data_IF_401563053505
#
_entry.id   IF_401563053505
#
_cell.length_a   1.000
_cell.length_b   1.000
_cell.length_c   1.000
_cell.angle_alpha   90.00
_cell.angle_beta   90.00
_cell.angle_gamma   90.00
#
_symmetry.space_group_name_H-M   'P 1'
#
loop_
_entity.id
_entity.type
_entity.pdbx_description
1 polymer ?
#
# COMPACT_ATOMS: atom_id res chain seq x y z
N UNK A 1 -23.66 4.90 7.87
CA UNK A 1 -23.39 4.92 6.22
C UNK A 1 -23.90 6.24 5.88
N UNK A 2 -23.06 6.61 5.01
CA UNK A 2 -23.78 8.23 3.92
C UNK A 2 -24.79 8.06 3.26
N UNK A 3 -25.33 6.71 3.02
CA UNK A 3 -26.30 6.06 2.34
C UNK A 3 -27.68 5.41 3.07
N UNK A 4 -27.39 5.42 3.82
CA UNK A 4 -28.60 5.01 5.15
C UNK A 4 -29.08 6.18 5.55
N UNK A 5 -28.96 7.47 5.11
CA UNK A 5 -29.87 8.16 5.96
C UNK A 5 -31.27 8.20 4.25
N UNK A 6 -30.42 7.69 3.19
CA UNK A 6 -31.92 7.57 2.34
C UNK A 6 -32.90 6.40 2.87
N UNK A 7 -33.02 5.47 3.69
CA UNK A 7 -33.86 4.28 4.34
C UNK A 7 -34.50 5.40 5.51
N UNK A 8 -33.79 6.15 6.15
CA UNK A 8 -34.39 7.21 7.10
C UNK A 8 -35.52 8.17 6.35
N UNK A 9 -35.34 9.28 5.45
CA UNK A 9 -35.85 9.66 4.24
C UNK A 9 -37.24 9.45 3.45
N UNK A 10 -37.17 7.71 3.22
CA UNK A 10 -37.83 7.33 2.25
C UNK A 10 -37.62 5.47 2.74
N UNK A 11 -38.55 5.08 4.19
CA UNK A 11 -38.09 3.57 4.07
C UNK A 11 -38.51 2.54 3.07
N UNK A 12 -39.01 2.41 2.22
CA UNK A 12 -39.39 2.19 0.95
C UNK A 12 -38.19 1.89 0.06
N UNK A 13 -37.16 2.59 0.06
CA UNK A 13 -35.84 2.34 -0.69
C UNK A 13 -34.67 1.77 0.40
N UNK A 14 -35.00 1.23 1.65
CA UNK A 14 -34.19 0.55 2.39
C UNK A 14 -33.44 -0.64 1.72
N UNK A 15 -34.18 -1.29 0.90
CA UNK A 15 -33.59 -2.51 0.13
C UNK A 15 -32.36 -1.56 -0.92
N UNK A 16 -32.29 -0.76 -1.38
CA UNK A 16 -31.80 0.27 -2.62
C UNK A 16 -30.55 0.32 -1.63
N UNK A 17 -30.09 1.01 -0.69
CA UNK A 17 -29.55 1.06 -0.10
C UNK A 17 -28.00 0.29 0.09
N UNK A 18 -27.66 -1.07 -0.32
CA UNK A 18 -26.68 -1.85 -0.76
C UNK A 18 -26.54 -1.43 -2.22
N UNK A 19 -27.42 -2.06 -3.05
CA UNK A 19 -26.88 -1.40 -4.35
C UNK A 19 -26.33 -0.17 -4.75
N UNK A 20 -26.85 1.00 -4.04
CA UNK A 20 -26.01 2.31 -4.11
C UNK A 20 -25.04 2.07 -3.82
N UNK A 21 -24.36 1.49 -2.84
CA UNK A 21 -22.93 1.72 -1.92
C UNK A 21 -22.30 1.02 -2.80
N UNK A 22 -22.52 -0.25 -3.23
CA UNK A 22 -21.51 -1.09 -4.18
C UNK A 22 -21.72 0.22 -5.82
N UNK A 23 -22.91 0.67 -6.14
CA UNK A 23 -22.31 1.49 -7.38
C UNK A 23 -21.60 2.70 -6.88
N UNK A 24 -21.19 3.32 -5.95
CA UNK A 24 -21.02 4.58 -5.43
C UNK A 24 -18.95 4.15 -5.35
N UNK A 25 -18.98 2.55 -4.60
CA UNK A 25 -17.61 2.45 -4.67
C UNK A 25 -17.43 1.50 -5.83
N UNK A 26 -18.17 1.20 -6.88
CA UNK A 26 -17.30 1.11 -8.10
C UNK A 26 -17.11 2.19 -8.81
N UNK A 27 -18.03 3.47 -9.25
CA UNK A 27 -17.42 4.67 -9.48
C UNK A 27 -16.51 5.31 -8.83
N UNK A 28 -16.33 5.67 -7.72
CA UNK A 28 -15.14 5.53 -6.95
C UNK A 28 -13.64 4.86 -7.40
N UNK A 29 -13.83 3.84 -7.57
CA UNK A 29 -12.92 2.60 -7.99
C UNK A 29 -12.29 2.53 -9.63
N UNK A 30 -13.34 3.03 -10.18
CA UNK A 30 -12.90 3.71 -11.70
C UNK A 30 -12.50 5.23 -11.90
N UNK A 31 -12.85 5.91 -11.18
CA UNK A 31 -12.70 7.07 -11.61
C UNK A 31 -11.16 7.27 -10.56
N UNK A 32 -10.76 6.44 -9.70
CA UNK A 32 -8.62 6.48 -9.08
C UNK A 32 -8.12 6.20 -10.63
N UNK A 33 -8.15 5.75 -11.77
CA UNK A 33 -7.26 5.39 -12.74
C UNK A 33 -7.11 6.73 -13.52
N UNK A 34 -8.10 7.81 -13.31
CA UNK A 34 -7.37 8.80 -14.21
C UNK A 34 -6.88 9.75 -13.72
N UNK A 35 -6.08 9.88 -12.20
CA UNK A 35 -5.67 10.83 -11.26
C UNK A 35 -6.11 12.00 -10.65
N UNK A 36 -6.62 11.99 -9.73
CA UNK A 36 -7.36 13.00 -8.84
C UNK A 36 -6.96 14.62 -8.67
N UNK A 37 -5.89 14.48 -9.59
CA UNK A 37 -5.12 16.46 -9.32
C UNK A 37 -5.63 17.05 -9.71
N UNK A 38 -7.14 17.30 -10.36
CA UNK A 38 -8.25 18.40 -10.91
C UNK A 38 -9.02 18.50 -9.53
N UNK A 39 -8.91 17.02 -9.13
CA UNK A 39 -10.54 16.74 -8.13
C UNK A 39 -10.30 17.10 -6.84
N UNK A 40 -8.92 17.36 -6.61
CA UNK A 40 -8.16 18.03 -5.12
C UNK A 40 -9.28 18.89 -4.90
N UNK A 41 -8.76 20.23 -5.54
CA UNK A 41 -9.14 21.53 -5.32
C UNK A 41 -10.71 21.42 -5.25
N UNK A 42 -11.70 20.83 -5.81
CA UNK A 42 -13.20 20.69 -5.20
C UNK A 42 -13.02 20.12 -3.91
N UNK A 43 -12.69 19.49 -3.21
CA UNK A 43 -13.10 18.20 -2.22
C UNK A 43 -12.26 19.13 -0.90
N UNK A 44 -11.88 20.01 -0.67
CA UNK A 44 -11.43 20.95 0.35
C UNK A 44 -12.62 22.01 1.01
N UNK A 45 -13.00 22.46 0.06
CA UNK A 45 -14.35 23.17 0.14
C UNK A 45 -15.40 22.45 0.90
N UNK A 46 -15.63 21.16 0.04
CA UNK A 46 -16.62 20.64 0.51
C UNK A 46 -16.85 19.63 1.84
N UNK A 47 -15.15 19.31 1.99
CA UNK A 47 -15.32 18.67 3.53
C UNK A 47 -15.26 19.91 4.70
N UNK A 48 -15.01 21.06 4.34
CA UNK A 48 -14.94 21.80 5.00
C UNK A 48 -16.30 22.17 5.57
N UNK A 49 -16.78 22.55 4.52
CA UNK A 49 -18.51 22.31 4.31
C UNK A 49 -19.39 21.41 5.11
N UNK A 50 -19.17 20.37 4.94
CA UNK A 50 -19.58 18.83 5.90
C UNK A 50 -19.01 19.20 7.40
N UNK A 51 -17.88 19.90 7.97
CA UNK A 51 -17.89 20.00 9.45
C UNK A 51 -18.57 21.18 9.92
N UNK A 52 -18.94 22.45 8.63
CA UNK A 52 -19.41 23.55 9.26
C UNK A 52 -21.08 22.89 9.54
N UNK A 53 -21.74 22.52 8.52
CA UNK A 53 -22.78 21.33 8.33
C UNK A 53 -22.99 20.73 9.90
N UNK A 54 -22.00 19.80 10.21
CA UNK A 54 -22.05 19.24 11.86
C UNK A 54 -22.49 19.70 12.79
N UNK A 55 -21.33 21.33 12.54
CA UNK A 55 -21.49 22.24 13.96
C UNK A 55 -22.57 22.74 14.56
N UNK A 56 -23.06 23.02 13.25
CA UNK A 56 -24.66 23.57 13.35
C UNK A 56 -25.53 22.82 13.93
N UNK A 57 -26.02 21.47 13.30
CA UNK A 57 -26.68 20.62 13.70
C UNK A 57 -26.31 20.59 14.67
N UNK A 58 -24.98 20.13 15.49
CA UNK A 58 -24.88 19.71 16.98
C UNK A 58 -25.21 21.05 17.94
N UNK A 59 -24.95 22.04 17.50
CA UNK A 59 -25.10 23.13 17.99
C UNK A 59 -27.19 23.56 18.27
N UNK A 60 -27.98 23.51 17.45
CA UNK A 60 -29.32 23.24 17.01
C UNK A 60 -30.07 22.29 18.28
N UNK A 61 -28.98 20.66 18.42
CA UNK A 61 -29.64 20.15 18.83
C UNK A 61 -29.09 20.53 21.13
N UNK A 62 -27.75 20.83 20.77
CA UNK A 62 -27.66 21.24 22.49
C UNK A 62 -28.36 22.48 22.31
N UNK A 63 -28.42 23.30 22.21
CA UNK A 63 -29.57 24.29 22.09
C UNK A 63 -30.88 23.81 23.20
N UNK A 64 -31.82 22.32 22.79
CA UNK A 64 -32.41 21.42 22.91
C UNK A 64 -32.23 21.24 24.79
N UNK A 65 -31.37 20.35 25.01
CA UNK A 65 -30.78 20.26 25.87
C UNK A 65 -29.61 20.32 26.54
N UNK A 66 -29.45 21.92 27.12
CA UNK A 66 -27.99 22.40 27.33
C UNK A 66 -27.50 21.51 28.65
N UNK A 67 -28.19 20.93 29.33
CA UNK A 67 -28.04 20.08 30.02
C UNK A 67 -26.45 18.52 30.21
N UNK A 68 -26.68 18.56 28.48
CA UNK A 68 -25.33 17.84 28.14
C UNK A 68 -24.13 18.39 27.99
N UNK A 69 -23.70 19.31 28.56
CA UNK A 69 -22.83 20.26 28.63
C UNK A 69 -21.92 19.61 29.65
N UNK A 70 -23.11 18.87 31.19
CA UNK A 70 -22.17 17.82 31.67
C UNK A 70 -21.37 16.63 31.44
N UNK A 71 -21.46 16.80 30.14
CA UNK A 71 -20.81 15.34 30.06
C UNK A 71 -19.45 15.67 29.79
N UNK A 72 -18.75 16.71 29.88
CA UNK A 72 -17.08 16.72 30.33
C UNK A 72 -17.06 16.56 31.18
N UNK A 73 -17.85 16.35 32.61
CA UNK A 73 -17.50 15.52 33.67
C UNK A 73 -17.14 14.66 34.23
N UNK A 74 -15.30 14.08 34.03
CA UNK A 74 -15.03 12.80 34.41
C UNK A 74 -15.94 11.76 35.38
N UNK A 75 -16.94 12.50 36.22
CA UNK A 75 -17.14 11.40 37.28
C UNK A 75 -18.50 10.72 36.50
N UNK A 76 -19.15 11.09 35.38
CA UNK A 76 -20.16 10.52 34.52
C UNK A 76 -19.43 9.35 34.46
N UNK A 77 -18.33 9.54 33.91
CA UNK A 77 -17.33 8.08 33.27
C UNK A 77 -17.18 7.68 34.48
N UNK A 78 -16.37 7.71 35.37
CA UNK A 78 -16.18 7.04 36.58
C UNK A 78 -17.48 6.30 37.10
N UNK A 79 -18.59 6.99 37.53
CA UNK A 79 -19.94 6.15 38.10
C UNK A 79 -20.10 5.32 37.30
N UNK A 80 -20.24 5.50 35.61
CA UNK A 80 -20.50 4.17 35.22
C UNK A 80 -19.48 3.19 35.01
N UNK A 81 -18.40 3.56 35.19
CA UNK A 81 -17.19 2.40 35.46
C UNK A 81 -17.54 1.63 36.40
N UNK A 82 -17.99 1.96 37.35
CA UNK A 82 -18.25 1.41 38.99
C UNK A 82 -19.55 0.96 38.84
N UNK A 83 -20.63 1.66 38.44
CA UNK A 83 -22.00 0.72 38.71
C UNK A 83 -21.67 -0.08 37.48
N UNK A 84 -21.89 -0.10 36.39
CA UNK A 84 -21.67 -0.96 35.22
C UNK A 84 -20.26 -1.61 34.66
N UNK A 85 -19.48 -2.29 35.35
CA UNK A 85 -18.29 -2.32 35.09
C UNK A 85 -18.34 -3.10 33.44
N UNK A 86 -18.96 -3.83 33.48
CA UNK A 86 -19.16 -5.01 32.00
C UNK A 86 -19.37 -4.60 31.25
N UNK A 87 -20.38 -3.75 31.57
CA UNK A 87 -21.13 -2.81 30.13
C UNK A 87 -19.86 -1.64 29.72
N UNK A 88 -19.72 -0.91 30.78
CA UNK A 88 -18.05 -0.32 30.16
C UNK A 88 -17.14 -0.65 29.86
N UNK A 89 -16.71 -2.26 29.51
CA UNK A 89 -15.61 -2.52 29.31
C UNK A 89 -16.00 -2.87 28.07
N UNK A 90 -17.64 -3.29 27.45
CA UNK A 90 -18.03 -3.82 26.17
C UNK A 90 -18.21 -2.32 25.57
N UNK A 91 -18.39 -1.43 26.14
CA UNK A 91 -18.80 0.05 25.31
C UNK A 91 -17.02 0.67 25.15
N UNK A 92 -15.92 0.46 25.83
CA UNK A 92 -14.95 0.85 25.83
C UNK A 92 -14.31 0.03 24.02
N UNK A 93 -14.63 -1.14 23.51
CA UNK A 93 -14.69 -1.48 22.43
C UNK A 93 -15.02 -1.00 21.16
N UNK A 94 -15.94 -0.09 21.54
CA UNK A 94 -16.87 1.28 20.50
C UNK A 94 -16.21 2.48 20.59
N UNK A 95 -15.31 3.00 21.92
CA UNK A 95 -14.96 4.34 22.04
C UNK A 95 -13.61 4.28 21.19
N UNK A 96 -13.40 3.12 21.25
CA UNK A 96 -12.00 2.86 20.63
C UNK A 96 -11.67 3.52 18.95
N UNK A 97 -13.14 2.98 18.48
CA UNK A 97 -13.25 3.81 16.78
C UNK A 97 -13.10 4.96 16.76
N UNK A 98 -13.57 6.00 17.63
CA UNK A 98 -13.72 7.42 17.75
C UNK A 98 -11.67 7.63 17.53
N UNK A 99 -10.69 6.62 17.54
CA UNK A 99 -9.78 7.39 17.87
C UNK A 99 -8.88 6.85 16.46
N UNK A 100 -9.57 6.46 15.53
CA UNK A 100 -8.83 5.68 14.60
C UNK A 100 -9.17 6.89 13.21
N UNK A 101 -8.52 6.04 12.31
CA UNK A 101 -7.81 6.52 11.25
C UNK A 101 -6.78 7.98 11.12
N UNK A 102 -6.52 8.01 12.29
CA UNK A 102 -4.76 8.86 12.51
C UNK A 102 -4.11 7.59 11.49
N UNK A 103 -4.04 7.16 11.59
CA UNK A 103 -3.32 6.33 10.44
C UNK A 103 -2.88 6.52 9.57
N UNK A 104 -4.11 7.16 8.44
CA UNK A 104 -4.07 7.74 7.38
C UNK A 104 -3.52 8.87 7.35
N UNK A 105 -3.52 9.81 8.58
CA UNK A 105 -3.28 11.50 8.74
C UNK A 105 -1.69 11.14 8.53
N UNK A 106 -1.02 10.38 9.45
CA UNK A 106 0.28 9.76 9.02
C UNK A 106 1.27 10.06 7.68
N UNK A 107 0.31 9.15 6.77
CA UNK A 107 0.58 8.39 5.67
C UNK A 107 1.14 10.54 4.85
N UNK A 108 -0.44 11.07 5.64
CA UNK A 108 -0.17 12.30 4.91
C UNK A 108 0.60 13.25 5.03
N UNK A 109 1.24 13.14 6.91
CA UNK A 109 2.11 14.07 7.13
C UNK A 109 3.80 14.18 5.90
N UNK A 110 3.83 13.44 5.39
CA UNK A 110 4.75 13.06 4.55
C UNK A 110 4.88 14.13 3.04
N UNK A 111 3.53 15.04 3.18
CA UNK A 111 2.84 15.42 1.93
C UNK A 111 2.46 16.94 2.46
N UNK A 112 2.10 17.07 3.98
CA UNK A 112 1.69 18.26 3.65
C UNK A 112 2.27 19.04 5.10
N UNK A 113 3.44 17.92 5.75
CA UNK A 113 4.16 18.71 6.72
C UNK A 113 3.18 18.34 7.85
N UNK A 114 3.86 18.63 9.23
CA UNK A 114 3.27 18.33 10.28
C UNK A 114 1.88 19.15 11.15
N UNK A 115 2.54 20.65 10.37
CA UNK A 115 1.36 21.67 11.08
C UNK A 115 0.44 22.03 10.56
N UNK A 116 -0.01 21.79 9.36
CA UNK A 116 -1.32 21.98 8.32
C UNK A 116 -1.88 21.08 9.04
N UNK A 117 -1.62 19.42 9.13
CA UNK A 117 -2.38 18.66 9.67
C UNK A 117 -2.99 19.07 11.16
N UNK A 118 -2.01 19.52 11.94
CA UNK A 118 -2.41 19.85 13.58
C UNK A 118 -3.32 21.09 13.18
N UNK A 119 -3.25 21.82 12.74
CA UNK A 119 -4.25 23.37 12.51
C UNK A 119 -5.62 22.40 12.18
N UNK A 120 -5.16 22.13 10.93
CA UNK A 120 -6.74 21.75 10.83
C UNK A 120 -7.38 20.43 11.74
N UNK A 121 -6.80 19.56 12.17
CA UNK A 121 -7.44 18.95 13.25
C UNK A 121 -7.83 19.61 14.30
N UNK A 122 -6.87 20.34 14.99
CA UNK A 122 -6.90 21.09 16.51
C UNK A 122 -8.37 22.03 16.35
N UNK A 123 -8.49 22.77 15.28
CA UNK A 123 -9.25 23.85 15.34
C UNK A 123 -10.46 23.92 14.19
N UNK A 124 -10.32 23.38 13.58
CA UNK A 124 -11.71 22.56 12.71
C UNK A 124 -12.15 21.51 12.83
N UNK A 125 -11.61 20.40 12.73
CA UNK A 125 -12.08 19.10 12.71
C UNK A 125 -12.34 18.54 14.17
N UNK A 126 -11.81 18.72 15.24
CA UNK A 126 -11.81 18.03 16.67
C UNK A 126 -13.31 19.07 16.88
N UNK A 127 -13.37 20.38 17.29
CA UNK A 127 -14.23 20.73 17.48
C UNK A 127 -15.44 21.19 16.82
N UNK A 128 -15.32 20.67 15.46
CA UNK A 128 -16.69 20.66 14.83
C UNK A 128 -17.43 18.85 15.29
N UNK A 129 -16.51 17.93 15.19
CA UNK A 129 -16.92 16.56 15.59
C UNK A 129 -17.25 16.52 16.73
N UNK A 130 -16.79 16.99 18.13
CA UNK A 130 -17.26 17.24 19.42
C UNK A 130 -18.62 17.93 19.69
N UNK A 131 -18.86 18.77 19.03
CA UNK A 131 -20.17 19.94 19.00
C UNK A 131 -21.05 19.06 18.68
N UNK A 132 -20.97 18.00 17.29
CA UNK A 132 -21.87 16.70 17.07
C UNK A 132 -22.07 15.69 17.66
N UNK A 133 -21.01 14.94 18.24
CA UNK A 133 -21.23 14.02 19.19
C UNK A 133 -22.14 14.49 20.71
N UNK A 134 -21.56 15.97 21.15
CA UNK A 134 -22.58 16.27 21.70
C UNK A 134 -24.56 16.50 21.44
N UNK A 135 -24.22 17.17 20.49
CA UNK A 135 -25.34 17.07 19.66
C UNK A 135 -26.74 15.99 19.70
N UNK A 136 -25.73 14.91 19.56
CA UNK A 136 -26.62 13.82 19.38
C UNK A 136 -26.64 13.01 20.61
N UNK A 137 -25.78 13.39 21.69
CA UNK A 137 -26.10 13.19 23.22
C UNK A 137 -27.07 13.70 23.67
N UNK A 138 -27.57 15.41 23.39
CA UNK A 138 -28.63 16.28 23.69
C UNK A 138 -29.76 15.09 22.73
N UNK A 139 -30.05 14.95 21.82
CA UNK A 139 -31.25 14.50 20.93
C UNK A 139 -31.60 13.37 21.84
N UNK A 140 -30.31 12.29 22.26
CA UNK A 140 -30.40 10.86 23.12
C UNK A 140 -31.08 11.63 24.64
N UNK A 141 -31.15 12.30 25.06
CA UNK A 141 -31.57 12.70 26.20
C UNK A 141 -32.88 13.47 26.05
N UNK A 142 -33.03 13.64 25.20
CA UNK A 142 -34.62 14.24 24.74
C UNK A 142 -35.55 13.08 24.34
N UNK A 143 -35.27 12.59 23.14
CA UNK A 143 -35.85 11.14 22.43
C UNK A 143 -34.56 9.78 22.67
N UNK A 144 -34.71 9.09 23.79
CA UNK A 144 -34.35 7.74 23.48
C UNK A 144 -34.02 7.25 22.45
N UNK A 145 -35.26 6.92 21.64
CA UNK A 145 -35.83 6.09 20.27
C UNK A 145 -34.75 6.75 19.08
N UNK A 146 -33.92 7.80 19.22
CA UNK A 146 -33.15 8.30 17.79
C UNK A 146 -32.04 6.86 18.48
N UNK A 147 -31.46 6.39 19.24
CA UNK A 147 -30.50 5.11 19.35
C UNK A 147 -29.92 4.48 18.24
N UNK A 148 -31.36 4.16 16.98
CA UNK A 148 -31.47 3.96 15.87
C UNK A 148 -30.30 4.33 15.08
N UNK A 149 -30.60 5.77 14.38
CA UNK A 149 -29.68 6.34 13.65
C UNK A 149 -29.66 7.80 14.27
N UNK A 150 -29.00 8.40 14.90
CA UNK A 150 -28.80 9.56 15.91
C UNK A 150 -28.14 10.69 15.22
N UNK A 151 -27.56 10.51 13.79
CA UNK A 151 -27.19 11.30 12.93
C UNK A 151 -28.41 11.67 12.62
N UNK A 152 -28.68 10.85 11.52
CA UNK A 152 -29.73 11.42 10.64
C UNK A 152 -30.99 12.04 11.81
N UNK A 153 -31.43 11.11 12.30
CA UNK A 153 -32.75 11.73 13.40
C UNK A 153 -32.50 13.44 13.83
N UNK A 154 -31.35 13.59 13.78
CA UNK A 154 -31.04 15.20 14.57
C UNK A 154 -31.08 16.06 13.66
N UNK A 155 -31.10 15.52 12.49
CA UNK A 155 -31.47 16.83 11.21
C UNK A 155 -32.69 17.36 11.17
N UNK A 156 -32.98 18.53 10.51
CA UNK A 156 -34.42 18.84 10.51
C UNK A 156 -34.68 18.68 9.17
N UNK A 157 -36.16 17.69 9.16
CA UNK A 157 -37.15 17.01 7.63
C UNK A 157 -36.29 17.86 6.36
N UNK A 158 -36.82 19.34 6.86
CA UNK A 158 -35.54 19.82 5.03
C UNK A 158 -34.57 19.81 4.67
N UNK A 159 -33.60 19.64 5.75
CA UNK A 159 -32.40 19.70 5.37
C UNK A 159 -32.04 18.12 5.05
N UNK A 160 -32.63 17.53 5.84
CA UNK A 160 -32.58 15.71 5.29
C UNK A 160 -31.45 15.29 4.17
N UNK A 161 -32.49 15.88 3.27
CA UNK A 161 -32.14 15.13 1.47
C UNK A 161 -30.37 16.11 1.47
N UNK A 162 -30.72 17.50 1.49
CA UNK A 162 -29.02 17.84 1.43
C UNK A 162 -27.94 17.59 2.26
N UNK A 163 -28.17 17.08 3.11
CA UNK A 163 -27.34 16.32 4.20
C UNK A 163 -26.82 14.93 3.70
N UNK A 164 -27.78 14.01 3.28
CA UNK A 164 -27.71 13.06 2.39
C UNK A 164 -26.61 13.15 1.26
N UNK A 165 -26.91 14.12 0.83
CA UNK A 165 -26.13 14.46 -0.69
C UNK A 165 -24.65 15.02 -0.42
N UNK A 166 -24.66 15.48 0.70
CA UNK A 166 -23.63 15.90 1.17
C UNK A 166 -22.45 15.01 2.06
N UNK A 167 -23.38 14.01 2.07
CA UNK A 167 -22.38 13.43 2.87
C UNK A 167 -22.27 12.10 1.53
N UNK A 168 -22.86 11.69 1.03
CA UNK A 168 -23.12 10.35 -0.46
C UNK A 168 -21.68 11.02 -1.68
N UNK A 169 -21.51 12.66 -1.77
CA UNK A 169 -20.23 12.90 -2.38
C UNK A 169 -18.89 12.24 -1.69
N UNK A 170 -18.23 10.98 -2.91
CA UNK A 170 -17.46 10.25 -2.36
C UNK A 170 -16.15 11.35 -2.61
N UNK A 171 -15.47 11.37 -0.96
CA UNK A 171 -14.19 11.98 -1.02
C UNK A 171 -13.42 11.25 -1.75
N UNK A 172 -12.75 11.58 -2.66
CA UNK A 172 -11.46 10.74 -2.92
C UNK A 172 -10.23 11.42 -2.62
N UNK A 173 -9.35 10.46 -2.64
CA UNK A 173 -7.65 10.79 -1.83
C UNK A 173 -7.34 11.45 -2.81
N UNK A 174 -6.54 12.58 -2.83
CA UNK A 174 -6.00 13.82 -3.55
C UNK A 174 -4.56 12.66 -4.10
N UNK A 175 -4.73 12.01 -5.24
CA UNK A 175 -3.17 11.54 -5.50
C UNK A 175 -2.56 12.60 -5.88
N UNK A 176 -1.98 12.80 -5.18
CA UNK A 176 -0.66 13.67 -5.22
C UNK A 176 0.57 12.74 -5.77
N UNK A 177 0.67 12.50 -7.26
CA UNK A 177 1.58 11.17 -7.62
C UNK A 177 3.37 12.80 -7.13
N UNK A 178 3.13 12.81 -6.13
CA UNK A 178 4.52 13.14 -5.44
C UNK A 178 5.58 13.05 -5.27
N UNK A 179 6.54 14.09 -6.20
CA UNK A 179 8.13 14.02 -6.81
C UNK A 179 9.01 13.47 -5.56
N UNK A 180 7.87 13.49 -4.18
CA UNK A 180 8.93 13.55 -3.39
C UNK A 180 8.36 12.11 -1.95
N UNK A 181 7.56 11.31 -2.63
CA UNK A 181 7.36 10.26 -1.97
C UNK A 181 7.18 8.81 -2.66
N UNK A 182 7.91 7.79 -2.22
CA UNK A 182 8.19 6.50 -3.01
C UNK A 182 6.55 5.64 -2.75
N UNK A 183 5.98 5.18 -3.62
CA UNK A 183 5.50 3.98 -3.49
C UNK A 183 3.51 4.43 -3.85
N UNK A 184 3.78 5.75 -3.84
CA UNK A 184 2.37 6.33 -5.09
C UNK A 184 2.01 5.53 -6.70
N UNK A 185 2.47 4.46 -6.97
CA UNK A 185 2.17 4.27 -8.69
C UNK A 185 0.79 3.23 -8.36
N UNK A 186 -0.16 4.04 -8.91
CA UNK A 186 -1.46 3.22 -9.41
C UNK A 186 -0.95 1.91 -9.89
N UNK A 187 -1.42 0.59 -9.45
CA UNK A 187 -1.30 -0.47 -9.78
C UNK A 187 -2.52 -0.74 -10.16
N UNK A 188 -3.07 -0.97 -11.58
CA UNK A 188 -4.90 -1.18 -11.85
C UNK A 188 -4.73 -2.62 -10.65
N UNK A 189 -4.13 -3.80 -11.03
CA UNK A 189 -4.51 -5.20 -10.57
C UNK A 189 -4.90 -4.77 -8.98
N UNK A 190 -3.81 -4.19 -8.54
CA UNK A 190 -4.39 -4.14 -7.04
C UNK A 190 -5.35 -3.20 -6.84
N UNK A 191 -6.18 -2.40 -7.57
CA UNK A 191 -6.89 -1.18 -7.58
C UNK A 191 -8.21 -2.61 -7.49
N UNK A 192 -8.00 -3.01 -8.60
CA UNK A 192 -9.40 -4.03 -9.01
C UNK A 192 -9.58 -5.13 -7.95
N UNK A 193 -8.43 -5.85 -7.41
CA UNK A 193 -8.26 -6.87 -6.42
C UNK A 193 -8.76 -6.21 -4.99
N UNK A 194 -8.52 -5.17 -4.54
CA UNK A 194 -9.23 -4.37 -3.49
C UNK A 194 -10.71 -4.16 -3.46
N UNK A 195 -10.81 -3.15 -5.12
CA UNK A 195 -12.73 -3.26 -5.28
C UNK A 195 -13.10 -4.70 -4.92
N UNK A 196 -12.87 -5.80 -5.45
CA UNK A 196 -13.30 -6.92 -5.47
C UNK A 196 -13.78 -6.63 -3.51
N UNK A 197 -12.56 -7.08 -2.99
CA UNK A 197 -12.48 -7.32 -1.51
C UNK A 197 -13.07 -6.17 -1.22
N UNK A 198 -13.43 -5.30 -1.38
CA UNK A 198 -14.55 -4.25 -0.91
C UNK A 198 -16.19 -4.45 -0.90
N UNK A 199 -16.07 -4.81 -2.38
CA UNK A 199 -17.54 -5.40 -2.59
C UNK A 199 -18.22 -6.84 -1.79
N UNK A 200 -16.98 -7.49 -1.31
CA UNK A 200 -17.47 -9.11 -1.01
C UNK A 200 -17.55 -8.53 0.47
N UNK A 201 -16.87 -7.26 1.14
CA UNK A 201 -16.87 -7.46 2.72
C UNK A 201 -18.45 -6.20 2.87
N UNK A 202 -18.86 -5.47 2.15
CA UNK A 202 -20.43 -4.72 1.91
C UNK A 202 -21.02 -5.59 2.10
N UNK A 203 -20.70 -6.52 0.91
CA UNK A 203 -22.18 -7.27 0.73
C UNK A 203 -22.21 -8.55 1.93
N UNK A 204 -21.05 -8.99 2.63
CA UNK A 204 -21.30 -10.29 3.71
C UNK A 204 -21.91 -9.22 5.06
N UNK A 205 -21.37 -8.17 5.20
CA UNK A 205 -21.79 -7.56 6.53
C UNK A 205 -22.75 -6.52 6.27
N UNK A 206 -23.27 -5.88 5.08
CA UNK A 206 -24.60 -5.16 4.85
C UNK A 206 -24.82 -4.28 5.90
N UNK A 207 -24.64 -3.69 6.72
CA UNK A 207 -24.71 -3.01 7.88
C UNK A 207 -23.87 -2.33 8.09
N UNK A 208 -23.81 -0.83 8.45
CA UNK A 208 -22.62 -0.19 8.77
C UNK A 208 -21.65 -0.55 10.46
N UNK A 209 -22.84 -1.46 10.94
CA UNK A 209 -22.55 -1.59 12.24
C UNK A 209 -21.78 -2.59 12.79
N UNK A 210 -21.68 -3.64 11.82
CA UNK A 210 -21.07 -4.75 11.48
C UNK A 210 -19.87 -4.50 10.79
N UNK A 211 -19.87 -3.77 10.49
CA UNK A 211 -18.35 -3.50 9.23
C UNK A 211 -17.22 -2.65 10.59
N UNK A 212 -18.14 -1.97 11.19
CA UNK A 212 -17.47 -1.23 12.96
C UNK A 212 -16.89 -2.03 13.57
N UNK A 213 -17.41 -3.39 13.81
CA UNK A 213 -17.26 -4.58 14.35
C UNK A 213 -16.02 -5.61 13.89
N UNK A 214 -15.95 -5.07 12.44
CA UNK A 214 -14.39 -5.88 11.83
C UNK A 214 -13.02 -4.59 12.10
N UNK A 215 -13.71 -3.59 12.12
CA UNK A 215 -12.66 -3.04 11.92
C UNK A 215 -12.09 -2.46 12.45
N UNK A 216 -12.43 -2.24 14.28
CA UNK A 216 -12.17 -2.39 15.67
C UNK A 216 -11.31 -3.38 15.92
N UNK A 217 -10.93 -4.59 15.21
CA UNK A 217 -10.13 -5.51 16.12
C UNK A 217 -8.35 -5.06 15.58
N UNK A 218 -9.07 -4.72 13.95
CA UNK A 218 -7.55 -4.72 13.27
C UNK A 218 -6.61 -3.06 13.74
N UNK A 219 -7.64 -2.62 14.11
CA UNK A 219 -7.13 -0.58 13.96
C UNK A 219 -6.18 -0.86 16.01
N UNK A 220 -7.31 -1.65 16.90
CA UNK A 220 -6.66 -2.03 18.62
C UNK A 220 -5.37 -2.84 18.21
N UNK A 221 -5.40 -3.79 17.14
CA UNK A 221 -4.17 -4.74 16.97
C UNK A 221 -2.90 -3.81 16.64
N UNK A 222 -3.33 -2.98 15.84
CA UNK A 222 -1.77 -2.10 14.80
C UNK A 222 -1.46 -1.29 16.32
N UNK A 223 -2.60 -0.21 16.69
CA UNK A 223 -2.30 0.04 17.94
C UNK A 223 -1.35 -0.66 19.40
N UNK A 224 -1.34 -2.13 19.27
CA UNK A 224 -1.00 -2.39 20.12
C UNK A 224 0.96 -2.93 20.04
N UNK A 225 0.75 -3.41 18.30
CA UNK A 225 2.26 -3.41 17.59
C UNK A 225 2.89 -2.16 17.47
N UNK A 226 2.24 -0.92 17.10
CA UNK A 226 3.11 0.07 17.07
C UNK A 226 3.46 0.75 18.37
N UNK A 227 2.53 0.61 19.76
CA UNK A 227 3.63 0.72 20.89
C UNK A 227 4.30 -0.08 21.63
N UNK A 228 4.41 -1.68 20.88
CA UNK A 228 5.77 -2.68 21.21
C UNK A 228 6.73 -1.74 19.97
N UNK A 229 6.41 -1.39 19.06
CA UNK A 229 7.52 -1.24 17.92
C UNK A 229 8.19 0.76 18.35
N UNK A 230 7.34 1.50 19.13
CA UNK A 230 7.94 3.03 19.68
C UNK A 230 8.94 2.17 20.88
N UNK A 231 8.87 1.09 21.49
CA UNK A 231 10.09 0.74 22.51
C UNK A 231 11.40 -0.10 21.80
N UNK A 232 11.07 0.06 20.44
CA UNK A 232 12.17 -0.91 19.75
C UNK A 232 12.99 0.48 19.51
N UNK A 233 12.02 1.47 18.58
CA UNK A 233 12.58 2.81 18.16
C UNK A 233 13.27 3.62 19.26
N UNK A 234 12.44 4.06 20.58
CA UNK A 234 13.00 4.68 21.22
C UNK A 234 14.00 4.34 22.23
N UNK A 235 14.41 2.72 21.74
CA UNK A 235 15.70 2.51 22.48
C UNK A 235 16.92 2.61 21.22
N UNK A 236 16.56 2.06 20.17
CA UNK A 236 17.95 1.95 18.91
C UNK A 236 18.07 3.52 18.25
N UNK A 237 16.75 3.88 17.77
CA UNK A 237 17.21 5.76 17.05
C UNK A 237 17.19 7.06 18.30
N UNK A 238 16.41 6.63 19.19
CA UNK A 238 16.25 7.79 20.42
C UNK A 238 16.98 7.49 21.72
N UNK A 239 17.88 6.87 21.69
CA UNK A 239 18.55 5.97 23.05
C UNK A 239 17.81 6.94 23.99
N UNK A 240 16.92 6.56 24.37
CA UNK A 240 16.43 6.94 25.50
C UNK A 240 16.61 5.87 26.88
N UNK A 241 16.72 6.26 27.77
CA UNK A 241 16.78 5.45 29.22
C UNK A 241 15.96 4.52 29.34
N UNK A 242 16.52 3.14 29.38
CA UNK A 242 15.12 1.88 29.59
C UNK A 242 13.93 1.93 30.79
N UNK A 243 14.13 2.85 31.72
CA UNK A 243 13.54 3.20 32.63
C UNK A 243 12.58 3.92 32.32
N UNK A 244 12.95 5.04 31.36
CA UNK A 244 11.83 6.10 31.10
C UNK A 244 10.64 5.21 29.94
N UNK A 245 11.53 4.54 28.95
CA UNK A 245 11.04 3.34 28.23
C UNK A 245 9.65 3.09 28.81
N UNK A 246 10.36 1.89 29.86
CA UNK A 246 9.20 1.02 30.30
C UNK A 246 8.14 1.74 31.40
N UNK A 247 8.14 2.62 31.54
CA UNK A 247 7.17 3.63 32.60
C UNK A 247 6.44 4.05 31.59
N UNK A 248 6.72 4.67 30.32
CA UNK A 248 5.89 5.23 29.54
C UNK A 248 5.10 3.96 28.60
N UNK A 249 5.67 2.73 27.99
CA UNK A 249 5.11 1.79 27.54
C UNK A 249 4.24 1.02 28.20
N UNK A 250 4.44 1.15 29.58
CA UNK A 250 3.80 0.08 30.09
C UNK A 250 2.26 0.89 30.44
N UNK A 251 2.21 2.02 30.51
CA UNK A 251 0.65 2.99 30.67
C UNK A 251 0.48 2.79 29.42
N UNK A 252 0.94 3.11 28.24
CA UNK A 252 0.22 2.91 26.47
C UNK A 252 -0.31 1.12 26.79
N UNK A 253 0.24 0.36 26.74
CA UNK A 253 0.23 -0.79 26.64
C UNK A 253 -0.95 -1.37 27.64
N UNK A 254 -1.38 -1.32 28.69
CA UNK A 254 -2.55 -1.01 29.65
C UNK A 254 -3.42 -0.60 28.83
N UNK A 255 -3.57 0.57 27.87
CA UNK A 255 -4.73 1.22 27.44
C UNK A 255 -4.86 0.63 26.39
N UNK A 256 -3.94 0.19 25.63
CA UNK A 256 -4.10 -0.64 24.22
C UNK A 256 -4.37 -1.92 24.37
N UNK A 257 -3.96 -2.61 25.71
CA UNK A 257 -4.36 -4.07 25.94
C UNK A 257 -6.06 -4.42 26.32
N UNK A 258 -6.21 -3.31 27.04
CA UNK A 258 -7.67 -2.83 27.50
C UNK A 258 -8.52 -2.80 25.95
N UNK A 259 -8.33 -1.90 25.72
CA UNK A 259 -8.89 -1.44 24.02
C UNK A 259 -9.06 -3.00 23.24
N UNK A 260 -8.01 -3.84 22.99
CA UNK A 260 -7.39 -4.73 22.09
C UNK A 260 -8.47 -6.21 22.79
N UNK A 261 -8.60 -6.54 24.04
CA UNK A 261 -9.60 -6.99 24.96
C UNK A 261 -10.90 -7.03 24.34
N UNK A 262 -11.18 -5.70 24.69
CA UNK A 262 -12.53 -5.03 24.45
C UNK A 262 -13.32 -5.62 23.50
N UNK A 263 -12.17 -5.09 22.24
CA UNK A 263 -13.08 -5.83 20.79
C UNK A 263 -12.96 -7.16 20.50
N UNK A 264 -11.74 -8.02 21.53
CA UNK A 264 -12.15 -9.72 21.17
C UNK A 264 -13.45 -10.24 21.33
N UNK A 265 -13.73 -9.23 21.46
CA UNK A 265 -15.78 -10.01 21.83
C UNK A 265 -16.53 -9.77 20.84
N UNK A 266 -16.28 -9.08 19.97
CA UNK A 266 -16.68 -8.57 18.46
C UNK A 266 -16.03 -9.90 16.94
N UNK A 267 -15.04 -10.40 17.73
CA UNK A 267 -14.60 -11.40 16.62
C UNK A 267 -15.73 -12.10 15.81
N UNK A 268 -16.57 -13.13 17.12
CA UNK A 268 -17.95 -13.08 16.28
C UNK A 268 -18.99 -12.80 15.46
N UNK A 269 -18.68 -11.58 15.87
CA UNK A 269 -19.82 -10.33 14.96
C UNK A 269 -19.24 -9.83 14.12
N UNK A 270 -18.22 -10.39 13.54
CA UNK A 270 -17.24 -9.72 12.30
C UNK A 270 -15.85 -9.51 12.04
N UNK A 271 -15.15 -9.84 13.06
CA UNK A 271 -13.93 -9.23 13.37
C UNK A 271 -13.26 -10.69 13.10
N UNK A 272 -13.57 -11.71 12.64
CA UNK A 272 -13.01 -12.56 12.31
C UNK A 272 -12.40 -12.58 10.48
N UNK A 273 -13.37 -11.48 9.54
CA UNK A 273 -13.03 -11.56 8.83
C UNK A 273 -11.84 -10.87 8.13
N UNK A 274 -11.41 -9.21 9.13
CA UNK A 274 -10.10 -9.00 8.92
C UNK A 274 -8.79 -9.58 9.11
N UNK A 275 -9.03 -10.84 10.08
CA UNK A 275 -8.10 -11.50 10.81
C UNK A 275 -7.68 -12.46 10.02
N UNK A 276 -8.76 -13.04 9.21
CA UNK A 276 -8.53 -14.09 8.30
C UNK A 276 -7.96 -13.52 6.92
N UNK A 277 -8.14 -12.73 6.26
CA UNK A 277 -7.87 -11.39 5.16
C UNK A 277 -6.48 -11.00 5.54
N UNK A 278 -5.92 -10.39 6.77
CA UNK A 278 -4.63 -10.67 6.96
C UNK A 278 -3.64 -11.37 7.33
N UNK A 279 -4.21 -12.87 8.02
CA UNK A 279 -3.33 -14.40 7.19
C UNK A 279 -3.32 -14.49 6.31
N UNK A 280 -4.35 -14.60 5.14
CA UNK A 280 -3.89 -14.54 3.99
C UNK A 280 -2.95 -13.58 2.89
N UNK A 281 -3.12 -12.51 3.11
CA UNK A 281 -2.55 -11.51 2.67
C UNK A 281 -0.69 -11.88 3.93
N UNK A 282 -0.83 -11.86 4.42
CA UNK A 282 0.37 -12.17 4.69
C UNK A 282 1.30 -13.75 4.74
N UNK A 283 0.18 -14.49 4.21
CA UNK A 283 1.26 -15.92 3.61
C UNK A 283 1.18 -15.21 2.40
N UNK A 284 0.53 -14.88 1.53
CA UNK A 284 0.82 -14.25 0.03
C UNK A 284 2.41 -13.35 0.64
N UNK A 285 2.60 -12.60 0.76
CA UNK A 285 4.07 -11.73 0.96
C UNK A 285 4.98 -12.40 1.68
N UNK A 286 5.00 -13.21 2.60
CA UNK A 286 5.74 -14.04 3.46
C UNK A 286 6.23 -15.08 2.38
N UNK A 287 5.45 -15.73 1.52
CA UNK A 287 5.95 -16.60 0.52
C UNK A 287 6.45 -15.64 -0.64
N UNK A 288 5.99 -14.93 -1.01
CA UNK A 288 6.64 -14.19 -1.99
C UNK A 288 8.52 -13.76 -1.46
N UNK A 289 8.05 -13.12 -0.78
CA UNK A 289 9.21 -12.66 0.33
C UNK A 289 10.53 -14.28 0.11
N UNK A 290 10.24 -15.00 0.86
CA UNK A 290 10.63 -16.64 0.94
C UNK A 290 11.67 -17.04 -0.40
N UNK A 291 10.41 -16.99 -1.42
CA UNK A 291 10.72 -17.72 -2.57
C UNK A 291 10.99 -16.95 -3.74
N UNK A 292 11.79 -15.63 -3.37
CA UNK A 292 12.30 -14.85 -4.25
C UNK A 292 14.02 -14.64 -3.46
N UNK A 293 14.04 -14.81 -2.35
CA UNK A 293 15.00 -15.44 -1.77
C UNK A 293 15.73 -16.66 -1.92
N UNK A 294 15.02 -17.45 -1.58
CA UNK A 294 15.20 -19.10 -2.28
C UNK A 294 15.59 -19.03 -3.94
N UNK A 295 15.07 -18.49 -4.80
CA UNK A 295 15.49 -18.26 -5.94
C UNK A 295 16.40 -17.80 -6.17
N UNK A 296 16.68 -16.51 -5.24
CA UNK A 296 18.27 -15.73 -5.34
C UNK A 296 19.21 -16.16 -5.19
N UNK A 297 19.41 -17.36 -3.83
CA UNK A 297 20.13 -17.64 -3.46
C UNK A 297 20.63 -19.39 -3.87
N UNK A 298 19.93 -19.97 -4.48
CA UNK A 298 20.10 -20.63 -5.69
C UNK A 298 20.95 -20.32 -6.96
N UNK A 299 19.88 -19.46 -7.82
CA UNK A 299 20.88 -18.41 -8.80
C UNK A 299 22.31 -18.24 -8.58
N UNK A 300 22.54 -17.77 -7.39
CA UNK A 300 24.00 -17.19 -6.96
C UNK A 300 24.64 -18.13 -6.87
N UNK A 301 24.42 -19.42 -6.06
CA UNK A 301 25.11 -20.66 -5.93
C UNK A 301 25.55 -21.74 -7.62
N UNK A 302 24.58 -21.45 -8.03
CA UNK A 302 24.59 -22.21 -9.06
C UNK A 302 25.38 -21.20 -10.75
N UNK A 303 26.00 -19.46 -9.93
CA UNK A 303 26.42 -18.79 -11.14
C UNK A 303 28.08 -18.65 -11.27
N UNK A 304 28.39 -18.52 -12.39
CA UNK A 304 29.84 -18.60 -12.53
C UNK A 304 30.21 -17.11 -12.70
N UNK A 305 31.58 -16.66 -11.74
CA UNK A 305 31.74 -15.70 -11.90
C UNK A 305 32.47 -14.89 -13.22
N UNK A 306 31.97 -14.00 -13.93
CA UNK A 306 32.03 -13.18 -15.22
C UNK A 306 33.25 -12.88 -15.53
N UNK A 307 34.22 -12.40 -14.71
CA UNK A 307 35.38 -12.12 -15.12
C UNK A 307 36.13 -12.82 -15.53
N UNK A 308 36.07 -14.28 -14.23
CA UNK A 308 37.04 -15.47 -15.27
C UNK A 308 36.80 -16.13 -15.95
N UNK A 309 34.90 -16.58 -16.04
CA UNK A 309 34.81 -16.78 -17.37
C UNK A 309 34.98 -16.37 -18.50
N UNK A 310 35.15 -14.75 -18.74
CA UNK A 310 35.44 -14.14 -19.45
C UNK A 310 36.66 -14.53 -19.71
N UNK A 311 37.73 -14.47 -19.55
CA UNK A 311 38.79 -14.12 -19.29
C UNK A 311 39.01 -15.90 -19.89
N UNK A 312 39.03 -16.84 -19.49
CA UNK A 312 39.32 -18.46 -20.25
C UNK A 312 38.11 -18.00 -21.68
N UNK A 313 37.25 -17.48 -21.55
CA UNK A 313 36.15 -17.73 -23.20
C UNK A 313 37.57 -16.47 -23.57
N UNK A 314 37.91 -15.54 -23.56
CA UNK A 314 39.06 -14.91 -24.60
C UNK A 314 40.35 -15.53 -25.13
N UNK A 315 40.90 -16.94 -24.01
CA UNK A 315 41.82 -17.75 -24.09
C UNK A 315 41.70 -18.45 -25.61
N UNK A 316 40.41 -19.39 -25.77
CA UNK A 316 39.38 -19.85 -26.77
C UNK A 316 38.25 -19.42 -26.90
N UNK A 317 38.31 -18.28 -27.68
CA UNK A 317 37.13 -18.09 -28.40
C UNK A 317 36.43 -18.74 -29.51
N UNK A 318 35.24 -18.63 -29.13
CA UNK A 318 34.22 -19.68 -29.62
C UNK A 318 33.91 -18.57 -31.06
N UNK A 319 33.38 -19.00 -32.25
CA UNK A 319 33.06 -18.50 -33.50
C UNK A 319 32.65 -16.82 -33.41
N UNK A 320 33.27 -15.99 -33.87
CA UNK A 320 32.86 -14.59 -33.45
C UNK A 320 31.79 -14.11 -34.79
N UNK A 321 30.85 -14.04 -34.22
CA UNK A 321 29.62 -13.54 -35.85
C UNK A 321 29.61 -12.38 -35.47
N UNK A 322 29.41 -11.29 -36.81
CA UNK A 322 29.35 -9.47 -36.84
C UNK A 322 28.25 -9.28 -36.05
N UNK A 323 28.08 -8.21 -35.51
CA UNK A 323 27.06 -7.33 -34.50
C UNK A 323 27.34 -7.13 -33.50
N UNK A 324 26.49 -6.55 -32.38
CA UNK A 324 26.37 -6.47 -30.88
C UNK A 324 25.80 -7.32 -29.92
N UNK A 325 26.06 -7.58 -29.70
CA UNK A 325 25.27 -8.48 -27.98
C UNK A 325 24.73 -8.24 -26.87
N UNK A 326 23.51 -7.25 -26.60
CA UNK A 326 23.33 -6.75 -25.15
C UNK A 326 22.86 -8.02 -24.28
N UNK A 327 23.84 -8.33 -23.19
CA UNK A 327 22.96 -9.31 -22.23
C UNK A 327 22.23 -8.69 -21.72
N UNK A 328 21.21 -8.55 -20.70
CA UNK A 328 20.66 -7.96 -19.75
C UNK A 328 20.87 -8.95 -18.57
N UNK A 329 21.10 -8.78 -17.36
CA UNK A 329 21.77 -9.52 -15.92
C UNK A 329 21.00 -8.80 -14.96
N UNK A 330 20.44 -9.28 -14.10
CA UNK A 330 20.22 -8.75 -12.81
C UNK A 330 21.61 -8.68 -12.05
N UNK A 331 22.80 -8.98 -12.04
CA UNK A 331 24.23 -8.79 -11.64
C UNK A 331 25.11 -8.86 -12.47
N UNK A 332 26.24 -7.99 -11.93
CA UNK A 332 27.20 -7.72 -12.77
C UNK A 332 28.42 -8.59 -12.09
N UNK A 333 28.21 -9.42 -11.51
CA UNK A 333 29.39 -10.55 -11.49
C UNK A 333 29.31 -12.05 -11.38
N UNK A 334 28.33 -12.18 -12.10
CA UNK A 334 28.09 -13.23 -12.47
C UNK A 334 27.74 -13.50 -14.11
N UNK A 335 27.79 -14.61 -15.02
CA UNK A 335 27.56 -14.80 -16.29
C UNK A 335 26.28 -14.98 -15.94
N UNK A 336 25.56 -14.38 -17.10
CA UNK A 336 24.11 -14.62 -17.24
C UNK A 336 23.49 -15.83 -18.12
N UNK A 337 22.79 -16.30 -17.33
CA UNK A 337 21.91 -17.67 -18.27
C UNK A 337 21.49 -17.87 -19.35
N UNK A 338 21.32 -16.51 -20.41
CA UNK A 338 21.48 -16.23 -21.73
C UNK A 338 22.67 -16.23 -22.23
N UNK A 339 23.62 -15.87 -21.71
CA UNK A 339 25.14 -16.26 -22.65
C UNK A 339 25.44 -17.63 -22.28
N UNK A 340 24.91 -18.49 -21.25
CA UNK A 340 25.60 -19.75 -21.05
C UNK A 340 24.58 -20.43 -22.36
N UNK A 341 23.48 -20.39 -22.00
CA UNK A 341 22.79 -20.85 -23.27
C UNK A 341 22.67 -20.66 -24.74
N UNK A 342 23.05 -19.45 -25.35
CA UNK A 342 23.75 -19.28 -26.26
C UNK A 342 25.32 -19.78 -26.74
N UNK A 343 25.75 -19.75 -26.08
CA UNK A 343 26.66 -20.31 -26.07
C UNK A 343 27.10 -22.02 -26.06
N UNK A 344 26.00 -22.56 -25.21
CA UNK A 344 25.80 -24.20 -25.46
C UNK A 344 25.19 -24.58 -26.42
N UNK A 345 24.21 -23.38 -26.71
CA UNK A 345 23.15 -23.82 -28.09
C UNK A 345 23.65 -23.59 -29.35
N UNK A 346 24.46 -22.32 -29.91
CA UNK A 346 25.01 -21.26 -31.09
C UNK A 346 26.06 -21.49 -31.00
N UNK A 347 26.68 -21.68 -30.22
CA UNK A 347 28.30 -21.49 -30.42
C UNK A 347 29.15 -20.85 -30.91
N UNK A 348 28.34 -19.60 -30.80
CA UNK A 348 28.79 -18.29 -31.18
C UNK A 348 28.57 -17.44 -30.34
N UNK A 349 29.94 -16.49 -30.26
CA UNK A 349 29.89 -14.73 -29.77
C UNK A 349 29.52 -13.77 -30.76
N UNK A 350 29.57 -12.90 -30.17
CA UNK A 350 29.47 -11.67 -31.26
C UNK A 350 30.86 -11.12 -31.16
N UNK A 351 30.63 -9.94 -31.88
CA UNK A 351 31.85 -9.15 -31.91
C UNK A 351 32.53 -8.12 -30.68
N UNK A 352 30.94 -7.90 -30.53
CA UNK A 352 30.81 -6.79 -29.19
C UNK A 352 29.93 -7.43 -28.27
N UNK A 353 29.79 -7.17 -27.11
CA UNK A 353 29.36 -7.74 -25.92
C UNK A 353 29.34 -6.67 -24.82
N UNK A 354 28.25 -6.59 -24.66
CA UNK A 354 27.51 -5.52 -23.54
C UNK A 354 26.23 -6.36 -22.34
N UNK A 355 27.26 -6.64 -20.91
CA UNK A 355 26.31 -6.82 -19.93
C UNK A 355 25.78 -5.85 -19.00
N UNK A 356 24.53 -5.48 -19.33
CA UNK A 356 23.86 -4.69 -19.12
C UNK A 356 22.81 -4.86 -17.87
N UNK A 357 23.17 -4.47 -16.73
CA UNK A 357 22.35 -4.34 -15.55
C UNK A 357 21.88 -2.87 -15.32
N UNK A 358 20.51 -2.82 -15.22
CA UNK A 358 19.36 -1.81 -14.73
C UNK A 358 19.29 -1.64 -13.58
N UNK A 359 18.86 -0.80 -12.57
CA UNK A 359 19.61 -1.04 -11.36
C UNK A 359 18.22 0.46 -10.97
N UNK A 360 16.97 0.51 -10.00
CA UNK A 360 16.79 1.46 -9.44
C UNK A 360 17.42 1.68 -8.15
N UNK A 361 17.61 3.31 -8.19
CA UNK A 361 17.63 3.86 -6.64
C UNK A 361 16.96 4.21 -6.37
N UNK A 362 17.16 4.69 -4.89
CA UNK A 362 16.59 5.22 -3.53
C UNK A 362 16.22 6.49 -3.62
N UNK A 363 16.05 7.28 -4.83
CA UNK A 363 16.16 8.84 -5.36
C UNK A 363 15.03 9.13 -6.58
N UNK A 364 14.55 9.93 -6.60
CA UNK A 364 13.56 10.32 -7.54
C UNK A 364 13.49 10.44 -9.08
N UNK A 365 15.09 10.79 -9.32
CA UNK A 365 15.60 11.55 -10.46
C UNK A 365 17.20 10.84 -9.88
N UNK A 366 18.09 10.00 -11.09
CA UNK A 366 19.69 10.36 -10.92
C UNK A 366 20.03 11.16 -12.20
N UNK A 367 21.01 11.70 -12.22
CA UNK A 367 21.61 12.90 -13.03
C UNK A 367 22.39 12.25 -13.90
N UNK A 368 22.29 12.46 -14.85
CA UNK A 368 23.12 11.53 -16.36
C UNK A 368 24.80 10.98 -15.83
N UNK A 369 25.37 12.08 -15.68
CA UNK A 369 26.58 11.94 -15.19
C UNK A 369 27.12 10.71 -14.56
N UNK A 370 26.33 10.35 -13.39
CA UNK A 370 26.33 9.56 -12.39
C UNK A 370 24.93 7.97 -12.50
N UNK A 371 24.67 8.06 -14.02
CA UNK A 371 23.86 6.88 -14.18
C UNK A 371 24.70 5.94 -14.25
N UNK A 372 25.77 6.17 -15.09
CA UNK A 372 26.64 4.98 -15.72
C UNK A 372 27.71 4.57 -15.29
N UNK A 373 28.30 2.88 -15.26
CA UNK A 373 29.39 3.04 -14.91
C UNK A 373 29.73 1.74 -15.70
N UNK A 374 31.00 1.54 -16.47
CA UNK A 374 31.46 0.56 -17.54
C UNK A 374 32.43 -0.24 -17.12
N UNK A 375 32.61 -1.38 -17.50
CA UNK A 375 33.82 -1.76 -16.93
C UNK A 375 33.87 -2.82 -17.94
N UNK A 376 35.33 -2.24 -18.51
CA UNK A 376 36.20 -3.24 -19.97
C UNK A 376 36.60 -4.12 -19.15
N UNK A 377 36.53 -5.93 -19.59
CA UNK A 377 36.77 -6.93 -19.53
C UNK A 377 37.73 -7.99 -20.23
N UNK A 378 38.04 -6.64 -21.87
CA UNK A 378 39.21 -6.69 -23.07
C UNK A 378 38.07 -7.73 -23.80
N UNK A 379 38.51 -7.83 -25.00
CA UNK A 379 38.06 -8.60 -26.24
C UNK A 379 36.74 -8.20 -26.55
N UNK A 380 36.93 -6.59 -26.74
CA UNK A 380 35.36 -6.01 -26.98
C UNK A 380 33.87 -6.61 -25.87
N UNK A 381 34.53 -6.84 -24.50
CA UNK A 381 33.28 -7.74 -23.31
C UNK A 381 33.08 -6.18 -23.03
N UNK A 382 31.92 -5.82 -23.06
CA UNK A 382 31.69 -4.86 -21.28
C UNK A 382 31.01 -4.92 -20.28
N UNK A 383 30.86 -4.74 -18.93
CA UNK A 383 30.07 -4.63 -17.86
C UNK A 383 29.50 -2.81 -17.96
N UNK A 384 27.73 -3.15 -17.85
CA UNK A 384 27.56 -1.80 -18.21
C UNK A 384 26.39 -1.76 -17.14
N UNK A 385 26.74 -1.33 -15.99
CA UNK A 385 25.61 -1.01 -14.83
C UNK A 385 25.03 0.47 -15.10
N UNK A 386 23.65 0.95 -15.56
CA UNK A 386 22.54 1.83 -15.88
C UNK A 386 22.23 2.30 -14.26
N UNK A 387 22.01 3.62 -13.83
CA UNK A 387 21.21 3.55 -12.65
C UNK A 387 19.98 4.62 -13.03
N UNK A 388 19.00 4.11 -12.58
CA UNK A 388 17.19 4.90 -12.63
C UNK A 388 16.79 5.14 -10.86
N UNK A 389 16.25 6.09 -11.25
CA UNK A 389 15.56 7.11 -9.81
C UNK A 389 13.90 6.11 -10.05
N UNK A 390 13.48 6.45 -8.80
CA UNK A 390 12.38 5.11 -8.70
C UNK A 390 11.30 6.05 -9.28
N UNK A 391 11.19 7.00 -9.73
CA UNK A 391 10.27 7.89 -10.99
C UNK A 391 10.55 7.99 -12.60
N UNK A 392 11.59 7.26 -12.56
CA UNK A 392 12.16 6.83 -14.64
C UNK A 392 12.08 5.90 -14.91
N UNK A 393 11.42 5.61 -15.81
CA UNK A 393 11.23 4.71 -16.61
C UNK A 393 12.60 4.43 -17.42
N UNK A 394 13.01 3.09 -16.88
CA UNK A 394 14.16 3.02 -17.94
C UNK A 394 14.29 2.50 -19.27
N UNK A 395 14.83 3.38 -20.37
CA UNK A 395 14.56 2.93 -21.47
C UNK A 395 16.30 2.76 -22.06
N UNK A 396 16.47 1.20 -22.44
CA UNK A 396 17.24 0.95 -23.20
C UNK A 396 18.31 1.81 -23.67
N UNK A 397 17.64 2.19 -25.14
CA UNK A 397 17.55 3.34 -26.12
C UNK A 397 18.47 4.63 -25.30
N UNK A 398 17.84 5.50 -24.23
CA UNK A 398 18.55 6.31 -23.74
C UNK A 398 19.44 5.60 -23.09
N UNK A 399 19.85 4.74 -22.37
CA UNK A 399 21.00 3.72 -21.98
C UNK A 399 22.15 3.85 -23.09
N UNK A 400 21.85 3.58 -24.61
CA UNK A 400 22.76 3.46 -25.69
C UNK A 400 23.38 4.44 -25.80
N UNK A 401 22.70 5.62 -25.92
CA UNK A 401 22.91 7.22 -26.66
C UNK A 401 24.08 7.25 -25.21
N UNK A 402 23.47 7.05 -23.94
CA UNK A 402 24.65 7.65 -22.73
C UNK A 402 26.15 7.09 -22.87
N UNK A 403 26.03 5.92 -22.92
CA UNK A 403 27.10 4.95 -23.12
C UNK A 403 27.81 5.37 -24.60
N UNK A 404 27.17 5.98 -25.84
CA UNK A 404 27.45 6.26 -26.99
C UNK A 404 28.65 7.50 -26.53
N UNK A 405 28.09 8.66 -25.85
CA UNK A 405 28.10 9.92 -25.26
C UNK A 405 29.04 9.79 -24.72
N UNK A 406 29.50 9.02 -23.60
CA UNK A 406 30.46 9.03 -22.45
C UNK A 406 31.33 8.55 -22.40
N UNK A 407 31.43 7.22 -23.39
CA UNK A 407 32.21 6.39 -23.66
C UNK A 407 33.08 5.96 -24.90
N UNK A 408 32.11 6.74 -25.66
CA UNK A 408 32.33 6.55 -27.21
C UNK A 408 31.86 5.44 -27.73
N UNK A 409 31.40 4.69 -27.44
CA UNK A 409 31.33 3.01 -27.65
C UNK A 409 29.74 3.84 -28.42
N UNK A 410 29.55 3.62 -29.96
CA UNK A 410 28.18 3.80 -30.61
C UNK A 410 27.82 2.53 -30.99
N UNK A 411 26.28 2.44 -31.52
CA UNK A 411 25.63 1.84 -31.32
C UNK A 411 24.71 1.59 -32.49
N UNK A 412 24.52 0.42 -33.12
CA UNK A 412 23.67 0.25 -34.56
C UNK A 412 22.22 -0.11 -33.78
N UNK A 413 21.23 0.05 -34.08
CA UNK A 413 20.00 -0.58 -33.24
C UNK A 413 20.04 -2.02 -34.15
N UNK A 414 19.95 -1.82 -35.61
CA UNK A 414 20.03 -2.54 -36.93
C UNK A 414 20.80 -3.74 -36.46
N UNK A 415 21.99 -3.72 -35.84
CA UNK A 415 23.60 -4.78 -35.37
C UNK A 415 23.44 -4.96 -34.32
N UNK A 416 22.11 -5.16 -32.98
CA UNK A 416 22.42 -4.73 -31.77
C UNK A 416 21.17 -5.77 -31.82
N UNK A 417 21.43 -7.03 -31.31
CA UNK A 417 20.50 -8.04 -30.69
C UNK A 417 20.37 -8.07 -29.13
N UNK A 418 19.67 -8.02 -28.54
CA UNK A 418 19.12 -8.05 -26.90
C UNK A 418 18.72 -9.25 -26.40
N UNK A 419 19.76 -9.97 -25.93
CA UNK A 419 19.37 -11.24 -24.83
C UNK A 419 19.07 -11.13 -23.53
N UNK A 420 18.10 -12.15 -23.34
CA UNK A 420 16.94 -11.70 -21.78
C UNK A 420 16.95 -13.52 -21.46
N UNK A 421 17.45 -13.75 -20.20
CA UNK A 421 16.98 -14.78 -19.73
C UNK A 421 14.95 -15.02 -19.39
N UNK A 422 14.97 -15.89 -19.59
CA UNK A 422 13.29 -15.43 -19.16
C UNK A 422 13.29 -17.47 -17.94
N UNK A 423 13.49 -17.44 -16.46
CA UNK A 423 13.46 -18.41 -16.04
C UNK A 423 11.95 -18.46 -15.12
N UNK A 424 11.51 -19.89 -16.31
CA UNK A 424 10.33 -20.20 -15.96
C UNK A 424 10.57 -21.47 -14.54
N UNK A 425 9.79 -20.08 -13.77
CA UNK A 425 9.78 -21.52 -12.06
C UNK A 425 8.98 -22.51 -12.19
N UNK A 426 9.55 -23.82 -11.65
CA UNK A 426 9.08 -24.71 -11.27
C UNK A 426 9.24 -25.49 -9.80
N UNK A 427 8.25 -25.99 -9.17
CA UNK A 427 8.61 -26.53 -7.42
C UNK A 427 9.42 -27.73 -7.82
N UNK A 428 10.47 -27.78 -6.97
CA UNK A 428 11.34 -29.00 -7.02
C UNK A 428 10.88 -30.11 -6.43
N UNK A 429 11.66 -31.24 -6.60
CA UNK A 429 11.41 -32.59 -5.84
C UNK A 429 12.25 -32.65 -4.53
N UNK A 430 13.36 -31.55 -4.37
CA UNK A 430 13.56 -30.92 -3.06
C UNK A 430 13.18 -29.90 -2.52
N UNK A 431 12.24 -29.62 -1.93
CA UNK A 431 11.76 -28.52 -1.94
C UNK A 431 12.41 -27.38 -0.58
N UNK A 432 13.04 -26.53 -0.85
CA UNK A 432 12.94 -25.23 0.10
C UNK A 432 12.12 -24.20 0.86
N UNK A 433 10.60 -24.41 0.83
CA UNK A 433 9.49 -24.54 1.30
C UNK A 433 8.54 -25.52 1.73
N UNK A 434 7.10 -25.52 1.97
CA UNK A 434 6.52 -25.78 2.04
C UNK A 434 5.96 -26.18 0.52
N UNK A 435 5.44 -27.37 0.04
CA UNK A 435 4.95 -27.48 -1.30
C UNK A 435 3.89 -27.04 -2.22
N UNK A 436 3.27 -26.52 -1.04
CA UNK A 436 1.57 -25.40 -1.50
C UNK A 436 2.34 -24.09 -1.36
N UNK A 437 3.20 -23.52 -0.77
CA UNK A 437 3.75 -22.68 -1.07
C UNK A 437 4.84 -22.11 -2.10
N UNK A 438 5.36 -23.18 -2.31
CA UNK A 438 5.65 -23.51 -3.58
C UNK A 438 5.40 -23.50 -4.92
N UNK A 439 4.11 -23.62 -5.08
CA UNK A 439 3.13 -23.86 -5.95
C UNK A 439 2.39 -22.07 -6.01
N UNK A 440 2.16 -21.73 -4.63
CA UNK A 440 1.57 -20.24 -4.91
C UNK A 440 2.63 -19.41 -5.49
N UNK A 441 3.92 -19.07 -4.73
CA UNK A 441 4.78 -18.82 -5.45
C UNK A 441 5.15 -19.05 -6.93
N UNK A 442 5.27 -19.99 -7.36
CA UNK A 442 5.29 -20.45 -8.41
C UNK A 442 4.17 -19.88 -9.79
N UNK A 443 2.85 -19.61 -9.34
CA UNK A 443 1.65 -19.13 -9.78
C UNK A 443 2.13 -17.03 -9.36
N UNK A 444 2.41 -17.00 -8.58
CA UNK A 444 2.18 -15.55 -8.42
C UNK A 444 3.30 -15.11 -9.63
N UNK A 445 4.49 -15.59 -9.37
CA UNK A 445 5.83 -15.27 -10.15
C UNK A 445 4.87 -15.67 -11.91
N UNK A 446 4.07 -16.41 -12.12
CA UNK A 446 3.82 -16.32 -13.66
C UNK A 446 2.94 -15.37 -14.11
N UNK A 447 2.49 -14.69 -13.05
CA UNK A 447 1.47 -13.37 -13.07
C UNK A 447 2.09 -12.41 -13.06
N UNK A 448 3.27 -11.84 -12.62
CA UNK A 448 3.93 -10.92 -12.28
C UNK A 448 4.78 -10.05 -13.82
N UNK A 449 4.62 -8.86 -13.55
CA UNK A 449 4.94 -7.93 -14.83
C UNK A 449 6.44 -8.52 -14.82
N UNK A 450 6.38 -8.84 -16.93
CA UNK A 450 7.90 -8.98 -16.93
C UNK A 450 8.73 -8.00 -17.32
N UNK A 451 10.31 -8.18 -16.51
CA UNK A 451 11.07 -6.84 -17.18
C UNK A 451 11.39 -6.78 -18.18
N UNK A 452 11.28 -7.54 -19.48
CA UNK A 452 11.14 -6.59 -20.66
C UNK A 452 9.91 -5.87 -21.04
N UNK A 453 8.56 -5.79 -20.45
CA UNK A 453 8.00 -4.25 -21.11
C UNK A 453 7.79 -3.47 -20.02
N UNK A 454 8.97 -3.34 -19.17
CA UNK A 454 9.56 -2.39 -18.29
C UNK A 454 11.00 -1.31 -18.87
N UNK A 455 11.74 -2.48 -19.61
CA UNK A 455 12.69 -1.81 -20.40
C UNK A 455 12.65 -0.94 -21.76
N UNK A 456 11.88 -1.07 -22.38
CA UNK A 456 11.28 -0.10 -23.88
C UNK A 456 12.71 -1.11 -25.16
N UNK A 457 12.23 -2.17 -25.28
CA UNK A 457 13.55 -2.98 -25.86
C UNK A 457 12.74 -3.07 -27.22
N UNK A 458 13.20 -2.72 -28.23
CA UNK A 458 12.59 -3.30 -29.69
C UNK A 458 12.29 -4.80 -29.74
N UNK A 459 10.86 -4.99 -29.52
CA UNK A 459 10.90 -6.59 -29.41
C UNK A 459 11.15 -6.88 -30.90
N UNK A 460 11.50 -6.94 -32.22
CA UNK A 460 12.02 -7.41 -33.45
C UNK A 460 14.02 -7.67 -32.93
N UNK A 461 14.04 -7.59 -32.04
CA UNK A 461 15.53 -7.49 -31.94
C UNK A 461 15.74 -8.39 -30.59
N UNK A 462 14.75 -8.46 -29.59
CA UNK A 462 14.67 -9.28 -28.65
C UNK A 462 15.01 -10.81 -28.96
N UNK A 463 15.72 -11.48 -28.35
CA UNK A 463 15.96 -13.25 -28.04
C UNK A 463 16.01 -13.10 -26.78
N UNK A 464 14.41 -14.30 -26.12
CA UNK A 464 14.51 -14.73 -25.13
C UNK A 464 15.15 -15.98 -25.18
N UNK A 465 15.55 -16.52 -24.22
CA UNK A 465 16.31 -17.84 -23.94
C UNK A 465 16.03 -18.27 -22.58
N UNK A 466 14.94 -18.80 -22.71
CA UNK A 466 14.51 -19.44 -21.32
C UNK A 466 15.28 -20.74 -20.87
N UNK A 467 14.69 -21.16 -19.19
CA UNK A 467 15.35 -22.32 -18.43
C UNK A 467 14.13 -22.74 -17.59
N UNK A 468 14.22 -23.90 -17.04
CA UNK A 468 13.30 -24.08 -16.26
C UNK A 468 13.97 -24.03 -14.61
N UNK A 469 13.88 -23.08 -13.69
CA UNK A 469 14.66 -23.39 -12.91
C UNK A 469 13.83 -23.87 -11.44
N UNK A 470 14.21 -24.79 -11.03
CA UNK A 470 13.32 -25.56 -9.98
C UNK A 470 13.93 -24.66 -8.26
N UNK A 471 12.97 -24.81 -7.43
CA UNK A 471 13.48 -23.87 -6.75
C UNK A 471 13.01 -24.69 -5.33
#
# INVERSE_FOLDING_TARGET
SAVEGIAIATPTLADAVLPISVIILVALFVIQRFGTAAVGNLFGPITLMWFIVLAILGLMNIGQAPEIMSAFNPMYALQFVVDHPLTAYIVMGAVVLVVTGVEALYLDMGHFGKSPVRYAWLFLVLPCLLINYLGQGALLLANPAAVTNPFYLMVPEWALWPVIGLATVPRMNILHTSVSERGQIYIPAVNWALLIMVIVTTVEFGESVNLAAAYGISVSSTMLITTILLSIVMRREWHINPIIIFVMIILFLVIDFAFWTATLIKIKAGGWYPIALAFLLFTCIITWYRGRQLLRNKLIKESIPLEMFIKNLLAHPPHRVEGTAIFLTPHIDFVPAAMLHNLKHNHVMHQRIFFLKLSTWDVPFVRDEERLSIKDLGGNVYVVRSVHGFKEMPDVNKVLDLITKQYGQAFDLMDTTFFLARDAITPSKSPGMAVWRERLFAWMMQNAAKPSDFYNIPANRLVELGAKVEI
#
